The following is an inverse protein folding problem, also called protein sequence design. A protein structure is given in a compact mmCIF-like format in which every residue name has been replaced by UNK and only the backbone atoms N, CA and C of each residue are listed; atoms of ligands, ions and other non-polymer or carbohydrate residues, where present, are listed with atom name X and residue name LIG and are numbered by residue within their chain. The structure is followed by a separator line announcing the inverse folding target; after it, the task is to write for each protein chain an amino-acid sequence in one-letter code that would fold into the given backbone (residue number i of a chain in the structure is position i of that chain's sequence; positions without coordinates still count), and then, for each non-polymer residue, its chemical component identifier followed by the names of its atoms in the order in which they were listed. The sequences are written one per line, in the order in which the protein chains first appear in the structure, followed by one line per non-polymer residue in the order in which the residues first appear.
data_IF_576817334501
#
_entry.id   IF_576817334501
#
_cell.length_a   1.000
_cell.length_b   1.000
_cell.length_c   1.000
_cell.angle_alpha   90.00
_cell.angle_beta   90.00
_cell.angle_gamma   90.00
#
_symmetry.space_group_name_H-M   'P 1'
#
loop_
_entity.id
_entity.type
_entity.pdbx_description
1 polymer ?
#
# COMPACT_ATOMS: atom_id res chain seq x y z
N UNK A 1 -13.99 -1.04 -0.58
CA UNK A 1 -13.26 -0.85 0.46
C UNK A 1 -13.25 -2.38 1.10
N UNK A 2 -12.69 -2.73 2.11
CA UNK A 2 -12.65 -3.97 3.14
C UNK A 2 -13.77 -4.24 3.88
N UNK A 3 -13.99 -5.21 3.72
CA UNK A 3 -15.47 -5.21 4.61
C UNK A 3 -15.47 -5.15 5.97
N UNK A 4 -14.30 -5.79 6.69
CA UNK A 4 -13.66 -4.83 7.82
C UNK A 4 -14.79 -3.67 7.82
N UNK A 5 -14.53 -2.49 7.31
CA UNK A 5 -14.56 -1.68 7.73
C UNK A 5 -16.13 -1.24 7.67
N UNK A 6 -16.98 -2.26 7.03
CA UNK A 6 -18.42 -1.82 6.99
C UNK A 6 -19.27 -2.52 8.27
N UNK A 7 -18.23 -3.11 9.09
CA UNK A 7 -18.68 -3.29 10.49
C UNK A 7 -19.56 -2.26 11.34
N UNK A 8 -20.08 -2.17 12.60
CA UNK A 8 -20.31 -0.54 13.37
C UNK A 8 -18.99 -0.72 13.91
N UNK A 9 -19.53 0.78 13.92
CA UNK A 9 -18.06 1.78 14.33
C UNK A 9 -17.26 1.26 15.73
N UNK A 10 -18.50 0.52 16.73
CA UNK A 10 -18.30 0.20 18.15
C UNK A 10 -16.89 -1.00 17.81
N UNK A 11 -17.54 -1.93 16.90
CA UNK A 11 -16.51 -3.17 16.52
C UNK A 11 -15.41 -2.82 16.20
N UNK A 12 -15.21 -1.90 15.42
CA UNK A 12 -13.91 -1.89 14.39
C UNK A 12 -12.79 -1.68 15.28
N UNK A 13 -13.41 -0.28 16.39
CA UNK A 13 -12.51 0.38 17.17
C UNK A 13 -12.03 -0.75 18.12
N UNK A 14 -13.06 -1.51 18.39
CA UNK A 14 -12.86 -2.96 19.54
C UNK A 14 -11.50 -3.82 19.37
N UNK A 15 -12.12 -4.28 18.13
CA UNK A 15 -11.47 -5.57 16.94
C UNK A 15 -9.87 -4.79 16.52
N UNK A 16 -9.65 -3.47 16.43
CA UNK A 16 -8.42 -2.58 16.03
C UNK A 16 -7.82 -2.74 17.40
N UNK A 17 -7.66 -2.01 18.38
CA UNK A 17 -7.35 -1.84 19.79
C UNK A 17 -7.19 -3.51 20.33
N UNK A 18 -8.12 -4.56 20.39
CA UNK A 18 -7.56 -5.68 20.82
C UNK A 18 -6.01 -6.07 19.68
N UNK A 19 -6.14 -6.46 18.44
CA UNK A 19 -5.42 -6.52 17.43
C UNK A 19 -3.72 -6.09 18.06
N UNK A 20 -3.86 -4.59 18.27
CA UNK A 20 -2.94 -3.80 18.66
C UNK A 20 -2.36 -4.77 19.72
N UNK A 21 -3.31 -4.26 20.69
CA UNK A 21 -2.74 -5.11 22.21
C UNK A 21 -1.97 -6.33 22.18
N UNK A 22 -2.50 -7.22 21.16
CA UNK A 22 -2.34 -8.86 20.85
C UNK A 22 -0.82 -9.19 20.69
N UNK A 23 -0.70 -7.87 19.34
CA UNK A 23 0.29 -8.46 18.52
C UNK A 23 1.88 -7.44 19.43
N UNK A 24 1.42 -6.29 20.30
CA UNK A 24 2.41 -6.43 21.44
C UNK A 24 3.13 -6.84 22.00
N UNK A 25 2.97 -8.64 22.53
CA UNK A 25 3.15 -9.36 23.24
C UNK A 25 4.34 -10.33 22.45
N UNK A 26 4.25 -10.19 21.46
CA UNK A 26 6.03 -10.95 21.09
C UNK A 26 6.72 -9.83 21.02
N UNK A 27 6.32 -8.89 20.78
CA UNK A 27 7.59 -8.00 20.60
C UNK A 27 8.45 -7.55 22.29
N UNK A 28 7.43 -7.45 22.89
CA UNK A 28 7.94 -7.61 24.47
C UNK A 28 8.69 -8.56 25.09
N UNK A 29 8.40 -10.17 24.33
CA UNK A 29 9.21 -11.07 25.08
C UNK A 29 9.95 -11.06 24.29
N UNK A 30 10.76 -10.82 22.65
CA UNK A 30 11.49 -10.60 22.04
C UNK A 30 12.10 -9.69 22.85
N UNK A 31 11.88 -8.28 23.17
CA UNK A 31 12.52 -7.28 24.04
C UNK A 31 13.29 -7.99 24.83
N UNK A 32 12.59 -8.48 25.87
CA UNK A 32 13.43 -9.84 27.25
C UNK A 32 14.57 -10.42 26.91
N UNK A 33 14.05 -11.52 26.15
CA UNK A 33 14.69 -12.41 25.42
C UNK A 33 16.28 -11.48 24.89
N UNK A 34 16.22 -10.75 24.25
CA UNK A 34 17.12 -9.96 23.36
C UNK A 34 17.75 -8.83 24.88
N UNK A 35 17.82 -8.53 25.95
CA UNK A 35 17.69 -7.81 27.12
C UNK A 35 19.19 -8.64 27.26
N UNK A 36 19.05 -10.12 27.54
CA UNK A 36 19.82 -11.30 27.87
C UNK A 36 20.62 -11.52 26.99
N UNK A 37 20.30 -11.77 25.84
CA UNK A 37 20.66 -12.20 24.53
C UNK A 37 20.37 -11.59 22.75
N UNK A 38 21.29 -10.12 22.76
CA UNK A 38 21.04 -9.43 21.98
C UNK A 38 20.41 -10.43 20.51
N UNK A 39 21.17 -11.19 20.27
CA UNK A 39 20.88 -12.39 18.77
C UNK A 39 19.48 -11.81 18.82
N UNK A 40 17.98 -12.09 19.90
CA UNK A 40 17.15 -12.80 19.91
C UNK A 40 16.37 -11.35 18.74
N UNK A 41 17.08 -10.01 18.36
CA UNK A 41 16.43 -9.13 18.02
C UNK A 41 16.14 -9.61 16.41
N UNK A 42 16.84 -10.17 16.34
CA UNK A 42 16.54 -11.26 14.77
C UNK A 42 15.30 -11.50 14.58
N UNK A 43 14.69 -11.59 15.58
CA UNK A 43 13.33 -12.28 15.58
C UNK A 43 12.06 -11.11 15.15
N UNK A 44 12.85 -9.98 15.36
CA UNK A 44 12.20 -8.72 14.74
C UNK A 44 11.87 -8.91 13.40
N UNK A 45 12.57 -9.25 12.51
CA UNK A 45 11.90 -9.42 10.87
C UNK A 45 11.16 -10.15 10.57
N UNK A 46 10.61 -11.36 11.62
CA UNK A 46 9.24 -12.04 11.36
C UNK A 46 8.28 -11.34 12.23
N UNK A 47 8.75 -10.66 13.08
CA UNK A 47 7.24 -9.89 14.10
C UNK A 47 7.14 -8.30 13.38
N UNK A 48 7.69 -8.38 12.48
CA UNK A 48 7.06 -6.59 12.24
C UNK A 48 5.91 -6.92 10.97
N UNK A 49 6.15 -7.44 9.96
CA UNK A 49 5.13 -8.15 9.27
C UNK A 49 3.25 -8.46 9.86
N UNK A 50 4.16 -9.24 11.15
CA UNK A 50 2.60 -8.92 12.24
C UNK A 50 2.30 -8.04 12.68
N UNK A 51 2.77 -7.47 13.25
CA UNK A 51 2.64 -6.30 13.99
C UNK A 51 1.81 -5.33 13.01
N UNK A 52 2.68 -5.03 11.85
CA UNK A 52 1.99 -4.57 10.84
C UNK A 52 0.86 -4.49 10.51
N UNK A 53 0.34 -5.89 10.34
CA UNK A 53 -0.85 -6.27 9.84
C UNK A 53 -1.83 -5.90 11.04
N UNK A 54 -1.25 -6.32 12.67
CA UNK A 54 -2.15 -6.12 13.42
C UNK A 54 -2.30 -4.60 13.84
N UNK A 55 -1.37 -3.72 13.49
CA UNK A 55 -2.30 -1.92 13.75
C UNK A 55 -2.59 -1.77 12.53
N UNK A 56 -2.68 -2.54 11.24
CA UNK A 56 -3.57 -1.57 9.94
C UNK A 56 -4.77 -1.35 10.25
N UNK A 57 -5.91 -1.93 10.71
CA UNK A 57 -7.40 -1.56 11.06
C UNK A 57 -7.21 -0.14 12.44
N UNK A 58 -6.41 -0.41 12.93
CA UNK A 58 -6.11 1.05 14.16
C UNK A 58 -5.36 2.41 13.11
N UNK A 59 -4.08 1.93 12.53
CA UNK A 59 -4.00 3.25 11.63
C UNK A 59 -5.20 3.94 10.54
N UNK A 60 -5.90 2.86 10.30
CA UNK A 60 -7.32 3.07 9.16
C UNK A 60 -8.03 4.44 10.31
N UNK A 61 -8.72 3.78 11.75
CA UNK A 61 -9.30 4.18 12.20
C UNK A 61 -8.62 5.70 12.34
N UNK A 62 -7.26 6.13 13.22
CA UNK A 62 -7.00 7.21 13.05
C UNK A 62 -6.50 8.06 12.21
N UNK A 63 -6.26 7.94 10.75
CA UNK A 63 -6.50 8.42 9.92
C UNK A 63 -5.05 8.53 9.47
N UNK A 64 -4.08 7.62 9.78
CA UNK A 64 -2.43 7.50 9.17
C UNK A 64 -2.73 6.71 7.78
N UNK A 65 -3.94 5.84 7.51
CA UNK A 65 -3.94 5.01 6.84
C UNK A 65 -5.50 5.95 5.84
N UNK A 66 -5.20 6.42 4.63
CA UNK A 66 -6.26 7.06 4.02
C UNK A 66 -6.77 6.02 2.74
N UNK A 67 -7.72 5.52 2.83
CA UNK A 67 -8.24 5.07 1.30
C UNK A 67 -8.34 5.51 0.25
N UNK A 68 -8.06 5.41 -0.63
CA UNK A 68 -8.69 6.42 -2.47
C UNK A 68 -8.67 5.25 -3.16
N UNK A 69 -8.53 3.88 -3.13
CA UNK A 69 -9.69 2.65 -3.24
C UNK A 69 -8.97 1.07 -2.51
N UNK A 70 -10.13 0.36 -2.47
CA UNK A 70 -9.38 -0.70 -1.63
C UNK A 70 -8.18 -1.18 -1.51
N UNK A 71 -7.13 -0.83 -2.30
CA UNK A 71 -5.64 -1.31 -2.31
C UNK A 71 -4.29 -0.03 -2.94
N UNK A 72 -5.37 0.95 -2.69
CA UNK A 72 -4.47 2.38 -3.06
C UNK A 72 -5.00 3.15 -1.64
N UNK A 73 -3.41 3.20 -0.52
CA UNK A 73 -4.10 3.84 0.35
C UNK A 73 -2.95 5.23 0.86
N UNK A 74 -2.97 6.36 0.85
CA UNK A 74 -1.78 7.53 1.18
C UNK A 74 -1.33 7.19 2.90
N UNK A 75 -0.20 7.85 2.81
CA UNK A 75 0.23 7.26 4.12
C UNK A 75 0.07 8.71 4.64
N UNK A 76 -0.42 9.16 5.99
CA UNK A 76 0.09 10.54 6.70
C UNK A 76 -0.52 11.64 5.34
N UNK A 77 -1.68 11.21 4.90
CA UNK A 77 -2.03 12.27 3.75
C UNK A 77 -2.77 13.88 4.10
N UNK A 78 -2.17 14.70 3.49
CA UNK A 78 -2.00 16.25 3.82
C UNK A 78 -1.97 16.49 2.68
N UNK A 79 -2.26 18.31 2.60
CA UNK A 79 -3.25 18.93 1.96
C UNK A 79 -1.54 19.16 0.78
N UNK A 80 -0.05 18.97 1.19
CA UNK A 80 0.92 19.10 1.21
C UNK A 80 1.69 18.10 0.26
N UNK A 81 1.43 16.75 0.96
CA UNK A 81 1.68 15.61 0.21
C UNK A 81 1.13 14.29 0.80
N UNK A 82 0.91 13.69 -0.18
CA UNK A 82 0.31 12.03 -0.25
C UNK A 82 1.28 10.91 -1.08
N UNK A 83 1.35 10.49 0.38
CA UNK A 83 2.53 9.02 -0.35
C UNK A 83 1.72 7.76 -0.35
N UNK A 84 1.85 7.54 -1.65
CA UNK A 84 0.89 5.99 -2.08
C UNK A 84 1.34 5.38 -2.02
N UNK A 85 0.70 4.22 -1.57
CA UNK A 85 1.31 2.82 -1.04
C UNK A 85 0.29 1.94 -1.45
N UNK A 86 0.50 0.40 -1.75
CA UNK A 86 -0.58 -0.57 -2.08
C UNK A 86 -1.21 -0.84 -0.57
N UNK A 87 -2.28 -1.55 -0.35
CA UNK A 87 -3.20 -1.88 0.76
C UNK A 87 -1.91 -3.03 1.40
N UNK A 88 -2.17 -2.87 2.71
CA UNK A 88 -1.41 -4.11 3.29
C UNK A 88 -1.46 -4.92 3.75
N UNK A 89 -0.89 -6.28 4.09
CA UNK A 89 -1.22 -7.43 4.74
C UNK A 89 -2.17 -7.69 4.80
N UNK A 90 -3.05 -6.85 5.68
CA UNK A 90 -4.24 -6.97 6.30
C UNK A 90 -5.70 -6.71 5.25
N UNK A 91 -5.08 -5.69 4.03
CA UNK A 91 -5.74 -5.61 3.08
C UNK A 91 -5.83 -7.25 1.72
N UNK A 92 -4.36 -7.35 1.81
CA UNK A 92 -4.15 -8.34 0.89
C UNK A 92 -5.32 -9.89 1.39
N UNK A 93 -5.34 -9.83 2.53
CA UNK A 93 -5.78 -11.18 3.13
C UNK A 93 -7.53 -10.80 3.31
N UNK A 94 -8.13 -9.56 3.74
CA UNK A 94 -9.75 -9.20 3.73
C UNK A 94 -10.09 -8.77 2.27
N UNK A 95 -9.82 -8.31 1.65
CA UNK A 95 -9.68 -7.77 0.15
C UNK A 95 -9.46 -9.31 -1.30
N UNK A 96 -8.26 -9.29 -0.94
CA UNK A 96 -8.04 -9.72 -2.52
C UNK A 96 -7.74 -11.62 -2.26
N UNK A 97 -8.17 -12.42 -1.44
CA UNK A 97 -8.21 -13.31 -0.64
C UNK A 97 -9.23 -14.46 -1.70
N UNK A 98 -10.30 -14.16 -2.64
CA UNK A 98 -11.14 -14.04 -3.25
C UNK A 98 -10.64 -14.35 -4.80
N UNK A 99 -9.30 -13.61 -5.23
CA UNK A 99 -8.72 -13.82 -6.33
C UNK A 99 -7.78 -14.62 -7.17
N UNK A 100 -7.57 -15.75 -7.51
CA UNK A 100 -6.71 -16.50 -7.64
C UNK A 100 -5.24 -15.72 -8.15
N UNK A 101 -3.85 -16.27 -7.46
CA UNK A 101 -2.62 -15.61 -7.57
C UNK A 101 -2.34 -16.10 -9.05
N UNK A 102 -1.41 -14.96 -9.42
CA UNK A 102 -1.05 -14.78 -10.92
C UNK A 102 -1.78 -13.80 -11.55
N UNK A 103 -1.83 -14.07 -12.70
CA UNK A 103 -2.75 -12.87 -13.63
C UNK A 103 -3.70 -12.01 -13.33
N UNK A 104 -5.27 -12.79 -12.37
CA UNK A 104 -6.32 -12.46 -12.34
C UNK A 104 -5.81 -11.73 -10.73
N UNK A 105 -5.32 -11.57 -9.89
CA UNK A 105 -4.56 -11.09 -8.68
C UNK A 105 -3.61 -9.87 -8.99
N UNK A 106 -2.98 -10.02 -10.49
CA UNK A 106 -2.03 -9.02 -10.81
C UNK A 106 -2.92 -7.91 -11.38
N UNK A 107 -4.10 -8.27 -12.46
CA UNK A 107 -4.83 -7.41 -12.91
C UNK A 107 -5.86 -6.92 -11.79
N UNK A 108 -6.43 -7.40 -10.88
CA UNK A 108 -7.29 -6.99 -10.13
C UNK A 108 -6.72 -5.91 -8.85
N UNK A 109 -5.29 -6.15 -8.60
CA UNK A 109 -4.50 -4.76 -7.97
C UNK A 109 -4.29 -3.81 -8.81
N UNK A 110 -4.09 -3.95 -9.68
CA UNK A 110 -3.66 -3.13 -10.85
C UNK A 110 -5.35 -2.15 -10.86
N UNK A 111 -5.97 -2.60 -11.30
CA UNK A 111 -7.51 -2.21 -11.56
C UNK A 111 -7.95 -0.76 -10.26
N UNK A 112 -7.38 -1.90 -8.87
CA UNK A 112 -7.70 -1.16 -7.80
C UNK A 112 -6.33 0.43 -8.01
N UNK A 113 -5.21 0.14 -8.17
CA UNK A 113 -4.48 0.81 -8.24
C UNK A 113 -4.86 2.60 -8.91
N UNK A 114 -5.18 1.96 -9.97
CA UNK A 114 -6.21 3.21 -11.48
C UNK A 114 -7.57 3.86 -10.33
N UNK A 115 -8.08 2.66 -9.68
CA UNK A 115 -9.43 3.70 -9.46
C UNK A 115 -9.46 4.26 -8.29
N UNK A 116 -7.86 4.25 -7.53
CA UNK A 116 -7.35 5.64 -6.32
C UNK A 116 -6.91 6.49 -7.08
N UNK A 117 -6.07 6.30 -8.71
CA UNK A 117 -5.35 7.55 -8.87
C UNK A 117 -6.67 8.31 -9.39
N UNK A 118 -8.02 7.84 -10.11
CA UNK A 118 -8.92 8.57 -10.35
C UNK A 118 -9.60 8.97 -9.66
N UNK A 119 -9.74 8.33 -8.42
CA UNK A 119 -10.44 9.13 -7.24
C UNK A 119 -9.96 10.10 -6.56
N UNK A 120 -8.65 10.22 -6.36
CA UNK A 120 -7.54 10.97 -6.05
C UNK A 120 -7.67 13.04 -7.03
N UNK A 121 -7.77 12.37 -8.42
CA UNK A 121 -7.91 12.98 -9.52
C UNK A 121 -9.11 14.11 -9.10
N UNK A 122 -10.51 13.42 -9.04
CA UNK A 122 -11.91 13.63 -8.50
C UNK A 122 -11.84 14.82 -7.23
N UNK A 123 -11.01 14.40 -6.27
CA UNK A 123 -11.06 15.04 -5.34
C UNK A 123 -10.13 16.35 -5.51
N UNK A 124 -9.32 15.89 -6.30
CA UNK A 124 -8.44 17.41 -6.95
C UNK A 124 -9.51 18.07 -7.49
N UNK A 125 -9.78 17.95 -8.70
CA UNK A 125 -11.30 18.54 -9.24
C UNK A 125 -12.06 19.44 -8.81
N UNK A 126 -12.67 18.64 -7.74
CA UNK A 126 -13.81 19.40 -6.80
C UNK A 126 -13.13 20.32 -5.74
N UNK A 127 -11.52 20.45 -5.98
CA UNK A 127 -11.22 21.55 -5.00
C UNK A 127 -10.72 20.52 -3.08
N UNK A 128 -10.97 19.70 -3.06
CA UNK A 128 -10.79 18.83 -1.64
C UNK A 128 -9.69 18.73 -1.62
N UNK A 129 -8.86 18.22 -2.29
CA UNK A 129 -7.31 18.22 -1.91
C UNK A 129 -6.66 19.56 -3.00
N UNK A 130 -6.04 20.09 -2.56
CA UNK A 130 -5.45 21.10 -3.63
C UNK A 130 -4.49 20.45 -4.76
N UNK A 131 -4.48 20.99 -5.54
CA UNK A 131 -3.67 20.88 -7.10
C UNK A 131 -1.96 20.94 -7.11
N UNK A 132 -2.11 21.70 -6.11
CA UNK A 132 -0.50 21.53 -5.44
C UNK A 132 0.13 20.47 -4.82
N UNK A 133 -0.14 19.58 -4.18
CA UNK A 133 -0.17 18.54 -3.74
C UNK A 133 0.82 17.81 -4.21
N UNK A 134 1.90 17.41 -3.65
CA UNK A 134 2.86 15.79 -4.13
C UNK A 134 2.51 15.09 -4.09
N UNK A 135 2.08 13.87 -5.25
CA UNK A 135 1.96 12.77 -4.50
C UNK A 135 3.04 11.99 -5.09
N UNK A 136 3.28 11.08 -4.23
CA UNK A 136 5.00 10.20 -4.15
C UNK A 136 4.20 8.99 -4.22
N UNK A 137 4.97 7.96 -4.58
CA UNK A 137 4.40 6.37 -4.53
C UNK A 137 5.58 5.67 -4.82
N UNK A 138 5.60 4.99 -4.53
CA UNK A 138 6.66 3.59 -5.26
C UNK A 138 6.17 2.29 -5.24
N UNK A 139 5.91 2.07 -6.81
CA UNK A 139 5.30 1.13 -7.90
C UNK A 139 5.98 -0.15 -8.12
N UNK A 140 6.51 -1.32 -7.43
CA UNK A 140 6.70 -2.27 -8.62
C UNK A 140 6.16 -2.57 -9.57
N UNK A 141 4.94 -2.58 -9.27
CA UNK A 141 3.63 -2.84 -10.26
C UNK A 141 3.55 -2.19 -11.71
N UNK A 142 4.04 -0.28 -11.75
CA UNK A 142 4.57 -0.21 -13.02
C UNK A 142 5.66 0.60 -12.98
N UNK A 143 6.28 -0.20 -14.54
CA UNK A 143 7.67 -0.07 -14.73
C UNK A 143 7.70 1.66 -15.42
N UNK A 144 8.95 1.69 -15.70
CA UNK A 144 9.28 3.40 -16.15
C UNK A 144 8.52 3.78 -16.98
N UNK A 145 8.54 3.57 -18.25
CA UNK A 145 7.67 3.82 -18.87
C UNK A 145 6.28 3.91 -18.99
N UNK A 146 5.87 3.52 -18.27
CA UNK A 146 4.13 3.61 -17.75
C UNK A 146 3.97 5.09 -16.85
N UNK A 147 5.32 4.73 -15.93
CA UNK A 147 4.67 6.09 -15.08
C UNK A 147 5.05 7.50 -15.39
N UNK A 148 6.63 7.62 -16.29
CA UNK A 148 7.01 8.28 -17.24
C UNK A 148 5.20 8.86 -17.91
N UNK A 149 4.54 8.30 -18.71
CA UNK A 149 3.74 8.48 -19.78
C UNK A 149 2.54 9.29 -18.60
N UNK A 150 2.10 8.52 -17.35
CA UNK A 150 1.38 9.21 -16.15
C UNK A 150 1.91 10.41 -15.86
N UNK A 151 2.90 10.74 -16.61
CA UNK A 151 3.45 12.59 -15.83
C UNK A 151 4.22 11.75 -14.17
N UNK A 152 4.35 10.89 -13.95
CA UNK A 152 5.11 10.74 -12.84
C UNK A 152 6.76 11.00 -13.24
N UNK A 153 6.96 12.42 -12.60
CA UNK A 153 8.96 11.78 -12.35
C UNK A 153 9.29 11.03 -11.59
N UNK A 154 10.57 10.14 -12.21
CA UNK A 154 11.04 9.28 -10.96
C UNK A 154 12.32 9.69 -10.65
N UNK A 155 12.30 9.56 -9.25
CA UNK A 155 13.43 9.88 -8.54
C UNK A 155 13.75 8.60 -7.61
N UNK A 156 15.50 8.95 -7.42
CA UNK A 156 16.26 7.99 -6.25
C UNK A 156 15.62 7.69 -5.26
N UNK A 157 15.42 6.93 -4.60
CA UNK A 157 14.88 6.81 -3.22
C UNK A 157 16.06 7.20 -2.07
N UNK A 158 15.46 7.74 -1.16
CA UNK A 158 16.27 8.25 0.03
C UNK A 158 16.79 7.05 0.94
N UNK A 159 17.83 7.00 1.91
CA UNK A 159 18.49 6.15 2.65
C UNK A 159 16.75 5.36 3.40
N UNK A 160 16.19 6.40 4.02
CA UNK A 160 15.43 6.24 5.04
C UNK A 160 14.30 4.96 4.12
N UNK A 161 13.85 5.34 3.27
CA UNK A 161 12.91 4.50 2.08
C UNK A 161 13.39 3.25 2.05
N UNK A 162 15.06 2.82 1.57
CA UNK A 162 15.52 1.76 1.21
C UNK A 162 15.46 0.73 2.41
N UNK A 163 16.04 1.54 3.61
CA UNK A 163 15.47 0.59 5.23
C UNK A 163 14.11 0.17 5.55
N UNK A 164 13.17 0.88 5.08
CA UNK A 164 11.72 1.15 5.44
C UNK A 164 11.53 -0.27 4.32
N UNK A 165 12.13 -0.27 3.04
CA UNK A 165 11.88 -1.76 2.25
C UNK A 165 12.47 -3.11 2.50
N UNK A 166 13.33 -2.62 3.24
CA UNK A 166 14.33 -3.99 3.88
C UNK A 166 13.22 -4.67 5.10
N UNK A 167 13.18 -3.83 6.31
CA UNK A 167 12.47 -4.10 6.99
C UNK A 167 10.95 -4.88 6.63
N UNK A 168 10.27 -4.39 5.36
CA UNK A 168 9.28 -4.75 5.12
C UNK A 168 9.56 -5.70 3.99
N UNK A 169 10.66 -6.45 4.45
CA UNK A 169 10.92 -7.69 3.18
C UNK A 169 10.24 -8.75 3.04
N UNK A 170 9.64 -9.82 3.97
CA UNK A 170 9.25 -10.31 4.24
C UNK A 170 7.90 -10.22 3.89
N UNK A 171 6.74 -9.07 3.91
CA UNK A 171 5.55 -8.70 3.26
C UNK A 171 5.80 -8.47 1.53
N UNK A 172 6.68 -8.24 1.18
CA UNK A 172 6.67 -7.66 -0.32
C UNK A 172 7.04 -8.77 -0.90
N UNK A 173 7.76 -9.70 -0.57
CA UNK A 173 7.97 -11.12 -1.06
C UNK A 173 6.76 -11.79 -1.13
N UNK A 174 6.16 -11.93 0.11
CA UNK A 174 4.97 -12.93 0.09
C UNK A 174 3.62 -12.26 -0.64
N UNK A 175 3.25 -10.94 -0.81
CA UNK A 175 2.42 -10.03 -1.29
C UNK A 175 2.80 -9.92 -2.79
N UNK A 176 3.68 -9.69 -3.64
CA UNK A 176 4.70 -10.13 -4.59
C UNK A 176 4.24 -11.36 -5.48
N UNK A 177 5.05 -12.66 -4.31
CA UNK A 177 4.57 -13.53 -5.11
C UNK A 177 3.38 -14.15 -5.22
N UNK A 178 1.96 -13.53 -4.83
CA UNK A 178 0.86 -13.72 -5.28
C UNK A 178 0.17 -13.37 -6.40
N UNK A 179 1.30 -11.82 -6.65
CA UNK A 179 1.14 -11.16 -7.83
C UNK A 179 1.57 -12.07 -9.26
N UNK A 180 2.84 -12.40 -8.82
CA UNK A 180 3.35 -13.46 -9.87
C UNK A 180 2.67 -14.61 -10.21
N UNK A 181 2.09 -15.52 -9.42
CA UNK A 181 1.13 -16.81 -9.32
C UNK A 181 2.17 -18.22 -8.54
N UNK A 182 3.78 -17.55 -8.69
CA UNK A 182 4.65 -18.13 -7.58
C UNK A 182 5.30 -17.23 -7.16
N UNK A 183 6.20 -18.62 -5.85
CA UNK A 183 7.22 -17.59 -4.96
C UNK A 183 8.41 -16.70 -6.22
N UNK A 184 8.37 -15.84 -5.52
CA UNK A 184 8.70 -14.63 -6.45
C UNK A 184 9.78 -13.72 -5.54
N UNK A 185 10.82 -12.69 -5.40
CA UNK A 185 11.14 -11.83 -4.61
C UNK A 185 11.25 -10.38 -5.74
N UNK A 186 10.41 -9.62 -5.14
CA UNK A 186 10.19 -8.20 -5.96
C UNK A 186 12.09 -7.84 -5.92
N UNK A 187 12.10 -6.95 -7.14
CA UNK A 187 13.35 -5.73 -7.15
C UNK A 187 13.46 -4.88 -6.04
N UNK A 188 13.28 -5.40 -4.69
CA UNK A 188 13.58 -3.77 -3.95
C UNK A 188 14.38 -3.10 -3.99
N UNK A 189 16.02 -3.37 -4.08
CA UNK A 189 17.04 -2.64 -4.53
C UNK A 189 16.83 -1.59 -6.04
N UNK A 190 15.82 -2.32 -6.38
CA UNK A 190 15.89 -1.28 -8.07
C UNK A 190 14.50 -0.41 -7.75
N UNK A 191 14.20 -0.12 -6.20
CA UNK A 191 12.53 0.45 -6.17
C UNK A 191 13.20 1.99 -6.59
N UNK A 192 12.29 2.49 -7.50
CA UNK A 192 12.25 3.81 -7.94
C UNK A 192 11.01 4.11 -7.13
N UNK A 193 11.02 5.74 -6.67
CA UNK A 193 10.27 6.77 -6.31
C UNK A 193 9.25 7.36 -7.34
N UNK A 194 7.90 7.53 -7.64
CA UNK A 194 7.61 8.30 -8.45
C UNK A 194 6.88 9.69 -8.07
N UNK A 195 6.55 10.56 -8.59
CA UNK A 195 6.32 11.71 -7.82
C UNK A 195 5.59 12.72 -8.87
N UNK A 196 4.72 13.02 -8.59
CA UNK A 196 3.53 13.71 -9.44
C UNK A 196 2.90 15.19 -8.75
N UNK A 197 2.93 16.32 -9.63
CA UNK A 197 1.89 17.43 -8.94
C UNK A 197 0.38 16.81 -8.92
N UNK A 198 -0.91 17.35 -7.91
CA UNK A 198 -1.79 17.38 -8.37
C UNK A 198 -2.35 17.96 -9.63
N UNK A 199 -1.93 18.78 -9.85
CA UNK A 199 -2.25 19.43 -11.54
C UNK A 199 -1.81 18.74 -12.85
N UNK A 200 -0.53 18.38 -12.11
CA UNK A 200 -0.08 16.95 -13.71
C UNK A 200 -0.94 15.45 -13.55
N UNK A 201 -1.45 15.05 -12.59
CA UNK A 201 -2.29 14.07 -12.35
C UNK A 201 -3.41 14.45 -12.94
N UNK A 202 -4.15 15.22 -12.83
CA UNK A 202 -5.60 15.61 -13.56
C UNK A 202 -5.01 16.22 -14.77
N UNK A 203 -4.03 16.62 -15.12
CA UNK A 203 -4.02 16.34 -17.23
C UNK A 203 -3.52 15.02 -17.50
N UNK A 204 -3.08 14.54 -16.43
CA UNK A 204 -2.69 12.52 -16.75
C UNK A 204 -4.31 11.85 -16.85
N UNK A 205 -5.38 12.41 -16.52
CA UNK A 205 -6.56 12.25 -15.88
C UNK A 205 -7.33 10.74 -17.38
N UNK A 206 -7.21 11.38 -18.46
CA UNK A 206 -7.68 10.63 -19.31
C UNK A 206 -6.96 9.57 -20.18
N UNK A 207 -5.23 9.33 -19.79
CA UNK A 207 -4.71 7.82 -20.05
C UNK A 207 -4.81 7.17 -19.06
N UNK A 208 -4.85 7.38 -17.66
CA UNK A 208 -5.27 6.59 -16.57
C UNK A 208 -6.80 6.13 -17.22
N UNK A 209 -7.67 6.71 -17.12
CA UNK A 209 -9.13 6.36 -17.50
C UNK A 209 -8.87 5.34 -18.61
N UNK A 210 -8.50 5.51 -19.31
CA UNK A 210 -8.05 4.38 -21.06
C UNK A 210 -7.14 3.00 -20.07
N UNK A 211 -6.03 3.56 -19.38
CA UNK A 211 -5.53 2.03 -18.97
C UNK A 211 -6.57 1.68 -17.71
N UNK A 212 -7.57 2.06 -17.00
CA UNK A 212 -8.30 1.60 -15.91
C UNK A 212 -9.44 0.38 -17.02
N UNK A 213 -10.10 1.38 -18.03
CA UNK A 213 -11.03 0.68 -19.02
C UNK A 213 -10.16 -0.90 -19.30
N UNK A 214 -8.83 -0.39 -20.29
CA UNK A 214 -8.34 -1.56 -20.69
C UNK A 214 -8.02 -2.93 -19.65
N UNK A 215 -7.54 -2.66 -18.73
CA UNK A 215 -7.31 -3.46 -17.42
C UNK A 215 -8.64 -4.01 -16.98
N UNK A 216 -9.64 -3.32 -16.99
CA UNK A 216 -11.10 -3.84 -16.54
C UNK A 216 -11.60 -4.85 -17.46
N UNK A 217 -11.13 -4.66 -18.49
CA UNK A 217 -11.25 -5.86 -19.93
C UNK A 217 -10.93 -6.89 -19.80
N UNK A 218 -9.37 -6.69 -19.88
CA UNK A 218 -8.45 -8.19 -19.51
C UNK A 218 -8.76 -9.08 -18.53
N UNK A 219 -9.90 -8.38 -16.90
CA UNK A 219 -10.23 -8.93 -15.50
C UNK A 219 -11.03 -9.68 -16.08
N UNK A 220 -12.21 -9.68 -16.53
CA UNK A 220 -13.39 -10.30 -17.14
C UNK A 220 -13.09 -11.20 -18.13
N UNK A 221 -12.47 -11.30 -19.10
CA UNK A 221 -11.97 -12.36 -20.20
C UNK A 221 -11.48 -13.78 -19.72
#
# INVERSE_FOLDING_TARGET
MNDFYKQLKLLQWIEAILLLLISLLPALVIIEMANSQPLFYILFLVYVPIGQFAAAPFFTLVGIYKYYSPMLLGYMANDTQIDLHSGVSFDYIFVMRKYKSGIEFKYRLLIYHLEGLICLIKLIENKNIPDTVNITGTSYFFNNRTLNKMGFEIKNPSLIYRVNLFVNFIDLVWMYSLSQGKISIPKIWNAKQASISGAKLVESKKLIEELYSKMKSKATA
#
